data_IF_461007310696
#
_entry.id   IF_461007310696
#
_cell.length_a   1.000
_cell.length_b   1.000
_cell.length_c   1.000
_cell.angle_alpha   90.00
_cell.angle_beta   90.00
_cell.angle_gamma   90.00
#
_symmetry.space_group_name_H-M   'P 1'
#
loop_
_entity.id
_entity.type
_entity.pdbx_description
1 polymer ?
#
# COMPACT_ATOMS: atom_id res chain seq x y z
N UNK A 1 -12.29 -1.83 -1.33
CA UNK A 1 -12.39 -2.98 -2.25
C UNK A 1 -13.73 -3.90 -2.00
N UNK A 2 -14.32 -4.00 -3.28
CA UNK A 2 -15.86 -4.84 -2.90
C UNK A 2 -15.48 -6.68 -3.62
N UNK A 3 -15.34 -7.67 -2.55
CA UNK A 3 -15.54 -8.59 -2.07
C UNK A 3 -16.74 -8.76 -1.37
N UNK A 4 -17.09 -9.91 -1.00
CA UNK A 4 -18.71 -10.32 -0.36
C UNK A 4 -18.14 -9.50 1.34
N UNK A 5 -17.23 -9.28 1.79
CA UNK A 5 -16.84 -9.52 3.55
C UNK A 5 -16.77 -8.01 3.72
N UNK A 6 -16.46 -7.03 3.23
CA UNK A 6 -16.57 -5.71 3.95
C UNK A 6 -14.96 -5.36 4.63
N UNK A 7 -14.15 -5.46 4.04
CA UNK A 7 -13.01 -5.24 4.52
C UNK A 7 -12.63 -3.76 4.91
N UNK A 8 -12.03 -3.59 6.27
CA UNK A 8 -12.47 -2.19 6.87
C UNK A 8 -13.76 -1.61 6.69
N UNK A 9 -14.69 -2.46 7.03
CA UNK A 9 -16.47 -2.17 6.76
C UNK A 9 -16.60 -2.14 8.66
N UNK A 10 -17.34 -1.30 9.21
CA UNK A 10 -17.61 -1.75 10.51
C UNK A 10 -18.02 -3.10 10.99
N UNK A 11 -17.87 -3.78 11.84
CA UNK A 11 -18.52 -5.01 12.65
C UNK A 11 -17.99 -6.34 11.32
N UNK A 12 -16.75 -6.48 10.83
CA UNK A 12 -16.24 -7.21 9.67
C UNK A 12 -14.95 -7.71 10.81
N UNK A 13 -14.68 -8.85 10.84
CA UNK A 13 -13.40 -9.76 10.91
C UNK A 13 -12.78 -9.73 10.08
N UNK A 14 -11.34 -8.87 9.83
CA UNK A 14 -10.34 -8.36 8.73
C UNK A 14 -10.02 -9.94 8.83
N UNK A 15 -9.70 -10.66 9.47
CA UNK A 15 -8.82 -11.82 9.73
C UNK A 15 -9.88 -13.03 8.74
N UNK A 16 -10.77 -13.03 8.61
CA UNK A 16 -11.76 -13.31 7.53
C UNK A 16 -11.59 -13.36 6.00
N UNK A 17 -11.06 -11.89 5.82
CA UNK A 17 -11.19 -11.63 4.41
C UNK A 17 -9.92 -12.04 3.80
N UNK A 18 -10.57 -13.12 2.52
CA UNK A 18 -9.43 -14.24 1.94
C UNK A 18 -9.47 -13.42 0.29
N UNK A 19 -9.30 -12.24 -0.18
CA UNK A 19 -9.10 -11.49 -1.18
C UNK A 19 -9.91 -12.36 -2.55
N UNK A 20 -10.40 -13.03 -3.13
CA UNK A 20 -11.16 -13.76 -4.19
C UNK A 20 -10.02 -14.62 -5.02
N UNK A 21 -8.79 -14.76 -5.33
CA UNK A 21 -8.42 -15.04 -5.74
C UNK A 21 -8.16 -16.83 -5.60
N UNK A 22 -7.93 -17.46 -6.74
CA UNK A 22 -7.60 -18.88 -6.89
C UNK A 22 -6.13 -18.99 -7.48
N UNK A 23 -5.12 -18.40 -6.66
CA UNK A 23 -4.01 -18.42 -6.28
C UNK A 23 -3.19 -19.71 -5.46
N UNK A 24 -2.96 -20.72 -6.03
CA UNK A 24 -2.98 -22.39 -5.48
C UNK A 24 -1.70 -21.86 -5.07
N UNK A 25 -1.59 -21.71 -3.53
CA UNK A 25 -0.18 -21.67 -2.41
C UNK A 25 0.55 -20.22 -2.27
N UNK A 26 -0.23 -19.11 -2.20
CA UNK A 26 0.28 -17.89 -1.53
C UNK A 26 -1.11 -17.67 -0.52
N UNK A 27 -0.98 -17.16 0.35
CA UNK A 27 -2.05 -16.74 1.51
C UNK A 27 -2.67 -15.20 0.81
N UNK A 28 -3.69 -15.13 0.33
CA UNK A 28 -4.61 -14.57 -0.68
C UNK A 28 -5.52 -13.77 0.96
N UNK A 29 -5.71 -12.38 0.53
CA UNK A 29 -6.28 -11.72 1.98
C UNK A 29 -5.27 -10.68 2.80
N UNK A 30 -6.60 -10.64 4.20
CA UNK A 30 -5.13 -10.44 4.81
C UNK A 30 -4.68 -11.52 5.83
N UNK A 31 -3.26 -11.17 6.55
CA UNK A 31 -3.11 -11.92 7.21
C UNK A 31 -2.97 -11.10 9.14
N UNK A 32 -3.22 -12.28 9.83
CA UNK A 32 -3.00 -11.67 11.04
C UNK A 32 -1.90 -12.44 12.46
N UNK A 33 -2.53 -11.67 13.30
CA UNK A 33 -0.68 -11.95 14.16
C UNK A 33 -1.76 -13.08 15.69
N UNK A 34 -1.26 -13.19 16.52
CA UNK A 34 -1.78 -14.17 17.55
C UNK A 34 -2.72 -13.30 18.36
N UNK A 35 -2.51 -11.89 18.55
CA UNK A 35 -3.81 -11.39 18.67
C UNK A 35 -4.96 -10.87 17.51
N UNK A 36 -5.02 -11.59 16.29
CA UNK A 36 -6.35 -11.07 15.64
C UNK A 36 -5.71 -9.96 14.72
N UNK A 37 -4.50 -8.74 14.93
CA UNK A 37 -4.68 -7.60 14.32
C UNK A 37 -4.19 -7.69 12.85
N UNK A 38 -4.66 -7.33 11.80
CA UNK A 38 -3.85 -7.35 10.74
C UNK A 38 -2.45 -6.84 10.64
N UNK A 39 -1.43 -7.43 9.70
CA UNK A 39 -0.21 -7.23 9.88
C UNK A 39 0.43 -7.02 8.50
N UNK A 40 -0.02 -7.95 7.77
CA UNK A 40 0.34 -8.26 6.53
C UNK A 40 -1.38 -8.09 5.44
N UNK A 41 -1.31 -7.32 3.88
CA UNK A 41 -2.24 -8.00 3.12
C UNK A 41 -1.95 -7.96 1.71
N UNK A 42 -2.09 -8.96 1.75
CA UNK A 42 -1.35 -9.59 0.35
C UNK A 42 -2.96 -9.82 -0.89
N UNK A 43 -3.00 -8.79 -1.46
CA UNK A 43 -3.78 -9.18 -2.85
C UNK A 43 -3.48 -8.90 -4.39
N UNK A 44 -2.13 -9.13 -4.57
CA UNK A 44 -1.47 -9.18 -6.17
C UNK A 44 -2.04 -9.89 -6.98
N UNK A 45 -2.64 -8.81 -7.97
CA UNK A 45 -3.64 -9.33 -9.34
C UNK A 45 -5.07 -10.06 -8.75
N UNK A 46 -5.49 -9.06 -8.42
CA UNK A 46 -7.41 -9.34 -7.62
C UNK A 46 -8.46 -8.74 -8.61
N UNK A 47 -7.82 -7.74 -9.24
CA UNK A 47 -8.60 -7.27 -10.07
C UNK A 47 -9.62 -6.36 -9.21
N UNK A 48 -8.60 -5.32 -8.12
CA UNK A 48 -9.49 -4.88 -7.53
C UNK A 48 -9.59 -3.36 -7.96
N UNK A 49 -10.57 -3.13 -7.66
CA UNK A 49 -10.70 -1.49 -8.71
C UNK A 49 -11.59 -0.60 -7.11
N UNK A 50 -11.43 1.20 -7.79
CA UNK A 50 -11.79 1.90 -6.62
C UNK A 50 -10.30 2.85 -6.41
N UNK A 51 -10.54 3.23 -5.07
CA UNK A 51 -9.60 4.02 -4.30
C UNK A 51 -8.80 2.67 -3.32
N UNK A 52 -7.32 3.32 -2.74
CA UNK A 52 -6.97 2.48 -1.19
C UNK A 52 -7.76 3.86 -0.18
N UNK A 53 -8.59 2.71 0.70
CA UNK A 53 -9.26 3.86 1.76
C UNK A 53 -8.74 4.47 2.75
N UNK A 54 -9.07 5.93 3.35
CA UNK A 54 -8.25 6.12 4.48
C UNK A 54 -7.93 5.31 5.49
N UNK A 55 -8.98 4.37 5.62
CA UNK A 55 -9.22 3.54 7.02
C UNK A 55 -8.00 2.25 6.89
N UNK A 56 -6.99 2.51 6.18
CA UNK A 56 -5.89 1.59 5.80
C UNK A 56 -5.03 1.99 7.10
N UNK A 57 -5.41 3.57 7.21
CA UNK A 57 -4.54 3.62 8.25
C UNK A 57 -4.66 3.44 9.51
N UNK A 58 -6.04 2.75 9.95
CA UNK A 58 -6.38 2.29 11.29
C UNK A 58 -5.98 0.76 11.85
N UNK A 59 -4.83 -0.13 10.57
CA UNK A 59 -4.14 -1.01 10.40
C UNK A 59 -2.60 -1.16 11.18
N UNK A 60 -2.66 -0.86 12.78
CA UNK A 60 -1.69 -0.27 13.35
C UNK A 60 -0.77 -1.59 13.59
N UNK A 61 -0.94 -2.48 13.28
CA UNK A 61 0.08 -3.67 13.18
C UNK A 61 0.33 -4.39 12.20
N UNK A 62 -0.10 -3.41 10.80
CA UNK A 62 0.65 -3.78 9.45
C UNK A 62 2.21 -3.29 9.09
N UNK A 63 2.62 -4.22 8.61
CA UNK A 63 4.32 -4.84 7.94
C UNK A 63 4.48 -4.34 6.66
N UNK A 64 3.16 -5.49 5.64
CA UNK A 64 3.19 -5.55 4.55
C UNK A 64 2.10 -4.99 3.83
N UNK A 65 1.74 -4.19 2.74
CA UNK A 65 0.99 -3.77 1.98
C UNK A 65 1.27 -3.71 0.79
N UNK A 66 0.77 -5.36 0.37
CA UNK A 66 0.82 -5.82 -1.15
C UNK A 66 -0.34 -5.72 -2.35
N UNK A 67 -0.79 -4.85 -2.81
CA UNK A 67 -1.55 -4.43 -3.56
C UNK A 67 -1.39 -4.54 -5.00
N UNK A 68 -0.55 -4.98 -5.76
CA UNK A 68 0.56 -4.58 -7.06
C UNK A 68 -0.39 -5.69 -7.89
N UNK A 69 -0.43 -4.79 -9.68
CA UNK A 69 -1.30 -5.36 -10.67
C UNK A 69 -2.70 -5.84 -10.28
N UNK A 70 -3.02 -4.76 -9.73
CA UNK A 70 -5.06 -4.27 -9.91
C UNK A 70 -5.16 -3.01 -10.72
N UNK A 71 -6.33 -2.61 -10.60
CA UNK A 71 -6.83 -1.31 -11.10
C UNK A 71 -7.21 -0.68 -10.46
N UNK A 72 -6.43 -0.24 -8.91
CA UNK A 72 -6.91 0.54 -7.89
C UNK A 72 -6.23 1.99 -8.43
N UNK A 73 -7.18 3.06 -8.54
CA UNK A 73 -6.99 4.25 -9.02
C UNK A 73 -6.90 5.61 -7.67
N UNK A 74 -7.20 7.03 -8.19
CA UNK A 74 -6.93 7.82 -7.19
C UNK A 74 -5.91 7.99 -6.28
N UNK A 75 -5.55 8.97 -5.31
CA UNK A 75 -4.52 9.13 -4.65
C UNK A 75 -4.50 8.35 -3.30
N UNK A 76 -3.04 7.90 -3.19
CA UNK A 76 -2.42 7.65 -2.09
C UNK A 76 -3.00 8.33 -0.98
N UNK A 77 -4.19 7.99 0.36
CA UNK A 77 -4.30 8.82 1.33
C UNK A 77 -3.51 8.56 2.21
N UNK A 78 -3.33 10.30 3.29
CA UNK A 78 -2.29 10.32 3.84
C UNK A 78 -2.04 9.55 5.01
N UNK A 79 -3.46 8.94 5.32
CA UNK A 79 -3.32 7.73 6.64
C UNK A 79 -2.40 6.84 6.25
N UNK A 80 -2.61 6.31 4.77
CA UNK A 80 -1.42 5.29 4.29
C UNK A 80 0.00 5.23 4.79
N UNK A 81 0.21 6.20 5.55
CA UNK A 81 1.89 7.07 5.50
C UNK A 81 2.00 7.38 7.28
N UNK A 82 0.89 7.33 8.18
CA UNK A 82 0.90 6.89 9.15
C UNK A 82 1.07 5.18 9.57
N UNK A 83 1.06 4.10 8.86
CA UNK A 83 1.95 2.83 9.03
C UNK A 83 2.89 2.33 9.57
N UNK A 84 3.19 3.50 10.81
CA UNK A 84 4.52 3.10 11.51
C UNK A 84 5.57 2.06 11.74
N UNK A 85 4.36 1.08 11.35
CA UNK A 85 5.17 -0.65 11.38
C UNK A 85 5.67 -1.07 9.87
N UNK A 86 4.94 -0.54 9.18
CA UNK A 86 4.99 -1.08 7.39
C UNK A 86 6.67 -1.39 6.96
N UNK A 87 6.58 -2.30 6.64
CA UNK A 87 8.35 -2.67 6.12
C UNK A 87 7.93 -2.45 4.23
N UNK A 88 7.03 -3.09 3.98
CA UNK A 88 7.17 -3.23 2.82
C UNK A 88 5.66 -2.86 1.84
N UNK A 89 5.99 -2.05 0.98
CA UNK A 89 4.83 -1.43 0.36
C UNK A 89 5.05 -1.93 -1.55
N UNK A 90 4.10 -2.55 -1.49
CA UNK A 90 3.66 -3.09 -2.91
C UNK A 90 2.49 -2.54 -3.30
N UNK A 91 2.71 -1.21 -4.17
CA UNK A 91 1.35 -1.00 -4.97
C UNK A 91 1.48 -0.54 -6.21
N UNK A 92 2.71 -1.09 -7.34
CA UNK A 92 3.09 -1.22 -8.55
C UNK A 92 1.88 -1.89 -9.29
N UNK A 93 1.85 -1.34 -10.43
CA UNK A 93 1.06 -1.59 -11.64
C UNK A 93 -0.34 -1.52 -11.50
N UNK A 94 -0.84 -0.04 -11.02
CA UNK A 94 -2.56 0.67 -10.85
C UNK A 94 -2.37 1.49 -11.18
N UNK A 95 -3.62 2.14 -11.29
CA UNK A 95 -3.97 3.51 -11.87
C UNK A 95 -4.00 4.63 -11.02
N UNK A 96 -2.68 4.43 -9.88
CA UNK A 96 -3.00 5.75 -8.60
C UNK A 96 -2.76 7.04 -9.13
N UNK A 97 -3.19 7.92 -9.05
CA UNK A 97 -2.66 9.44 -9.33
C UNK A 97 -2.57 10.13 -8.12
N UNK A 98 -2.27 11.51 -8.52
CA UNK A 98 -1.96 12.74 -7.67
C UNK A 98 -0.29 12.23 -7.44
N UNK A 99 0.14 13.01 -5.85
CA UNK A 99 1.72 13.39 -5.72
C UNK A 99 1.92 12.31 -4.27
N UNK A 100 3.26 11.82 -4.42
CA UNK A 100 3.87 11.61 -2.97
C UNK A 100 3.90 12.38 -2.20
N UNK A 101 3.07 12.41 -0.75
CA UNK A 101 3.30 12.89 -0.24
C UNK A 101 4.59 13.54 0.52
N UNK A 102 5.14 14.26 1.16
CA UNK A 102 6.41 14.55 2.12
C UNK A 102 5.64 13.57 3.27
N UNK A 103 4.73 13.41 3.53
CA UNK A 103 4.47 12.39 4.88
C UNK A 103 4.54 11.01 4.67
N UNK A 104 5.15 10.64 3.47
CA UNK A 104 5.98 9.02 3.25
C UNK A 104 7.37 9.23 4.26
N UNK A 105 8.05 10.44 5.06
CA UNK A 105 8.92 10.41 5.52
C UNK A 105 8.51 9.76 7.11
N UNK A 106 7.28 9.66 7.57
CA UNK A 106 7.08 9.27 8.85
C UNK A 106 7.07 7.77 8.72
N UNK A 107 6.97 6.86 7.36
CA UNK A 107 7.39 5.57 6.94
C UNK A 107 8.86 5.17 7.80
N UNK A 108 9.38 5.33 8.79
CA UNK A 108 10.73 5.40 9.28
C UNK A 108 11.51 3.70 9.19
N UNK A 109 10.16 2.98 9.37
CA UNK A 109 10.66 0.90 9.30
C UNK A 109 10.89 0.86 7.43
N UNK A 110 10.47 1.55 6.99
CA UNK A 110 10.40 0.78 5.22
C UNK A 110 11.29 0.58 5.10
N UNK A 111 11.84 -0.35 4.88
CA UNK A 111 12.58 -1.16 4.04
C UNK A 111 12.46 -1.13 2.52
N UNK A 112 11.36 -1.14 1.62
CA UNK A 112 11.24 -1.54 0.23
C UNK A 112 9.91 -0.79 -0.05
N UNK A 113 9.88 0.40 -1.04
CA UNK A 113 8.35 1.18 -1.89
C UNK A 113 8.89 0.59 -3.21
N UNK A 114 7.53 0.15 -4.16
CA UNK A 114 7.33 0.12 -5.03
C UNK A 114 5.70 0.52 -5.61
N UNK A 115 5.99 2.02 -6.11
CA UNK A 115 5.06 2.17 -7.39
C UNK A 115 4.98 2.21 -8.10
N UNK A 116 6.02 1.57 -9.26
CA UNK A 116 6.53 1.45 -10.81
C UNK A 116 4.83 1.04 -11.27
N UNK A 117 4.94 1.62 -12.52
CA UNK A 117 3.60 1.41 -13.20
C UNK A 117 2.49 1.82 -13.00
N UNK A 118 2.32 3.50 -12.28
CA UNK A 118 1.49 4.01 -12.13
C UNK A 118 1.05 5.14 -12.99
N UNK A 119 -0.15 6.08 -12.47
CA UNK A 119 -0.10 7.56 -12.72
C UNK A 119 0.14 8.98 -12.25
N UNK A 120 1.75 8.32 -10.85
CA UNK A 120 1.91 9.64 -9.93
C UNK A 120 2.52 10.91 -10.53
N UNK A 121 1.91 11.66 -10.32
CA UNK A 121 2.41 13.39 -11.00
C UNK A 121 3.70 14.01 -9.76
N UNK A 122 3.96 14.97 -10.02
CA UNK A 122 5.00 16.06 -9.44
C UNK A 122 6.51 15.39 -9.01
N UNK A 123 6.96 16.27 -7.66
CA UNK A 123 8.11 15.83 -8.08
C UNK A 123 8.64 14.63 -6.87
N UNK A 124 9.25 14.02 -6.48
CA UNK A 124 9.50 12.99 -4.99
C UNK A 124 9.62 14.19 -3.91
N UNK A 125 8.96 13.76 -3.33
CA UNK A 125 8.99 14.70 -1.89
C UNK A 125 10.44 14.37 -1.22
N UNK A 126 11.35 15.54 -1.05
CA UNK A 126 12.60 15.85 0.13
C UNK A 126 12.00 14.91 0.58
N UNK A 127 11.58 14.93 1.96
CA UNK A 127 11.39 13.70 2.74
C UNK A 127 11.33 12.20 2.43
N UNK A 128 11.81 11.74 1.41
CA UNK A 128 11.91 10.25 1.03
C UNK A 128 13.14 10.09 1.49
N UNK A 129 14.25 11.28 1.78
CA UNK A 129 15.41 11.05 2.58
C UNK A 129 15.47 10.70 3.75
N UNK A 130 14.33 10.81 4.41
CA UNK A 130 13.98 10.36 6.13
C UNK A 130 13.73 8.90 6.42
N UNK A 131 13.78 8.16 4.73
CA UNK A 131 13.90 6.50 4.95
C UNK A 131 14.45 5.81 5.23
N UNK A 132 15.66 6.27 6.69
CA UNK A 132 16.69 5.67 6.60
C UNK A 132 16.96 4.21 6.86
N UNK A 133 15.75 3.61 6.70
CA UNK A 133 15.78 1.94 6.54
C UNK A 133 15.69 1.11 4.96
N UNK A 134 15.55 2.35 3.91
CA UNK A 134 14.92 2.07 2.64
C UNK A 134 16.33 1.40 2.23
N UNK A 135 15.86 -0.19 1.61
CA UNK A 135 16.69 -0.72 0.94
C UNK A 135 16.78 -1.03 -0.85
N UNK A 136 15.38 -0.81 -1.12
CA UNK A 136 14.55 -1.10 -2.52
C UNK A 136 13.39 -0.12 -2.91
N UNK A 137 13.99 1.01 -3.92
CA UNK A 137 13.02 2.23 -3.92
C UNK A 137 12.84 1.56 -5.44
N UNK A 138 11.56 1.91 -6.23
CA UNK A 138 11.03 2.11 -7.28
C UNK A 138 9.89 2.97 -7.77
N UNK A 139 9.87 3.92 -8.37
CA UNK A 139 8.96 4.93 -8.69
C UNK A 139 8.83 4.79 -10.68
N UNK A 140 9.95 4.43 -11.43
CA UNK A 140 9.82 4.57 -12.63
C UNK A 140 8.22 4.20 -13.35
N UNK A 141 8.43 4.56 -14.32
CA UNK A 141 6.96 4.06 -15.30
C UNK A 141 5.58 4.60 -15.00
N UNK A 142 5.39 5.80 -14.59
CA UNK A 142 4.87 7.33 -13.67
C UNK A 142 5.24 8.54 -14.11
N UNK A 143 4.70 9.63 -14.10
CA UNK A 143 4.77 10.66 -14.95
C UNK A 143 4.96 11.70 -13.81
N UNK A 144 6.16 11.24 -13.43
CA UNK A 144 6.84 11.91 -12.09
C UNK A 144 7.79 12.76 -12.79
N UNK A 145 7.96 14.37 -12.12
CA UNK A 145 9.10 15.65 -12.37
C UNK A 145 10.00 16.27 -11.22
N UNK A 146 10.48 16.58 -11.91
CA UNK A 146 11.77 17.84 -10.87
C UNK A 146 12.93 17.19 -10.55
N UNK A 147 13.47 17.34 -9.96
CA UNK A 147 14.94 16.74 -9.51
C UNK A 147 14.86 15.58 -8.89
N UNK A 148 15.63 14.83 -8.48
CA UNK A 148 15.90 14.23 -7.27
C UNK A 148 15.96 14.34 -6.27
N UNK A 149 15.37 13.91 -5.02
CA UNK A 149 15.55 14.56 -3.65
C UNK A 149 17.17 14.41 -3.35
N UNK A 150 17.86 15.49 -2.78
CA UNK A 150 19.03 15.53 -2.10
C UNK A 150 19.47 14.65 -1.03
#
# INVERSE_FOLDING_TARGET
WLDDFGFLEPETEECAWNGGTNMVNQPNGALCDVHGEVYALYLPENNLTGTLPREIGLLASMQSLWVAWNAIGGPIPDTAYDLDRLFLMWINGNELTGTISEDVGKLSNLGGLWFTDNLLTGPLPSRISDLSNLVAFSVNDNVLTGPLPS
#
